data_IF_912594922440
#
_entry.id   IF_912594922440
#
_cell.length_a   1.000
_cell.length_b   1.000
_cell.length_c   1.000
_cell.angle_alpha   90.00
_cell.angle_beta   90.00
_cell.angle_gamma   90.00
#
_symmetry.space_group_name_H-M   'P 1'
#
loop_
_entity.id
_entity.type
_entity.pdbx_description
1 polymer ?
#
# COMPACT_ATOMS: atom_id res chain seq x y z
N UNK A 1 -18.10 19.86 73.68
CA UNK A 1 -19.13 21.06 73.19
C UNK A 1 -18.25 21.80 72.85
N UNK A 2 -17.52 22.45 71.50
CA UNK A 2 -16.88 23.45 70.95
C UNK A 2 -16.30 23.24 69.52
N UNK A 3 -17.05 24.09 68.46
CA UNK A 3 -16.76 23.67 67.45
C UNK A 3 -15.49 23.60 66.25
N UNK A 4 -16.08 22.68 64.92
CA UNK A 4 -15.02 22.46 63.72
C UNK A 4 -14.84 23.93 63.24
N UNK A 5 -13.97 23.68 62.85
CA UNK A 5 -13.64 25.10 61.87
C UNK A 5 -12.38 24.77 60.78
N UNK A 6 -13.10 24.33 59.70
CA UNK A 6 -12.08 24.52 58.14
C UNK A 6 -10.67 24.47 58.29
N UNK A 7 -10.20 23.47 57.37
CA UNK A 7 -9.29 23.19 57.29
C UNK A 7 -9.16 23.99 55.25
N UNK A 8 -8.17 25.20 55.25
CA UNK A 8 -9.12 25.52 54.14
C UNK A 8 -7.96 24.47 52.94
N UNK A 9 -8.59 23.81 51.96
CA UNK A 9 -8.09 22.98 50.80
C UNK A 9 -7.87 23.97 49.63
N UNK A 10 -6.99 24.71 49.23
CA UNK A 10 -6.25 25.08 48.05
C UNK A 10 -6.43 24.10 47.35
N UNK A 11 -7.36 25.19 46.29
CA UNK A 11 -7.65 24.28 44.41
C UNK A 11 -5.98 24.42 44.00
N UNK A 12 -5.46 23.05 43.16
CA UNK A 12 -4.73 23.39 42.80
C UNK A 12 -4.79 24.05 41.31
N UNK A 13 -4.79 25.26 40.89
CA UNK A 13 -4.66 25.73 39.73
C UNK A 13 -3.65 25.45 39.24
N UNK A 14 -3.10 24.89 38.07
CA UNK A 14 -2.59 24.84 37.16
C UNK A 14 -2.49 23.23 35.78
N UNK A 15 -2.83 24.49 34.88
CA UNK A 15 -2.70 23.94 33.73
C UNK A 15 -4.21 23.74 32.75
N UNK A 16 -4.46 24.40 32.01
CA UNK A 16 -5.04 23.65 30.49
C UNK A 16 -5.14 24.73 29.28
N UNK A 17 -5.33 26.28 29.33
CA UNK A 17 -5.13 26.73 28.70
C UNK A 17 -3.61 27.50 27.36
N UNK A 18 -2.92 27.10 28.16
CA UNK A 18 -1.93 27.20 27.37
C UNK A 18 -1.06 26.24 26.57
N UNK A 19 -1.66 25.29 26.73
CA UNK A 19 -1.06 23.90 25.86
C UNK A 19 -1.49 23.60 24.62
N UNK A 20 -3.05 23.67 24.62
CA UNK A 20 -3.60 23.15 23.64
C UNK A 20 -3.42 24.61 22.50
N UNK A 21 -3.32 25.67 22.78
CA UNK A 21 -2.98 26.86 21.77
C UNK A 21 -1.35 26.62 21.21
N UNK A 22 -0.18 26.31 22.35
CA UNK A 22 0.99 25.99 21.62
C UNK A 22 0.86 24.90 20.54
N UNK A 23 0.20 23.70 20.87
CA UNK A 23 0.19 22.59 19.89
C UNK A 23 0.00 22.74 18.93
N UNK A 24 -1.25 23.59 18.59
CA UNK A 24 -2.24 23.94 17.21
C UNK A 24 -0.86 24.84 16.53
N UNK A 25 -0.32 25.71 17.61
CA UNK A 25 0.39 26.78 16.42
C UNK A 25 1.66 25.75 16.40
N UNK A 26 2.26 24.71 16.69
CA UNK A 26 2.83 24.04 16.34
C UNK A 26 2.77 23.16 14.92
N UNK A 27 1.49 22.46 15.14
CA UNK A 27 0.64 21.87 13.93
C UNK A 27 0.76 22.58 12.77
N UNK A 28 0.54 24.00 12.65
CA UNK A 28 0.03 25.31 11.88
C UNK A 28 1.52 25.49 11.17
N UNK A 29 2.72 25.47 12.33
CA UNK A 29 4.18 26.33 11.65
C UNK A 29 4.55 24.86 10.78
N UNK A 30 4.24 23.77 11.11
CA UNK A 30 5.07 22.37 10.59
C UNK A 30 4.40 22.32 9.58
N UNK A 31 2.99 22.36 9.29
CA UNK A 31 2.72 22.29 7.86
C UNK A 31 2.42 23.17 7.81
N UNK A 32 2.40 24.16 7.38
CA UNK A 32 2.58 25.54 6.55
C UNK A 32 4.15 25.72 5.82
N UNK A 33 5.07 24.95 6.32
CA UNK A 33 6.54 24.84 6.06
C UNK A 33 7.02 23.31 5.32
N UNK A 34 6.40 22.56 5.58
CA UNK A 34 6.25 21.22 4.75
C UNK A 34 5.11 21.75 3.38
N UNK A 35 3.80 22.00 3.33
CA UNK A 35 3.67 22.99 2.43
C UNK A 35 4.37 23.64 1.12
N UNK A 36 5.11 24.88 1.40
CA UNK A 36 5.60 25.48 0.70
C UNK A 36 6.88 24.95 0.05
N UNK A 37 7.61 24.10 0.73
CA UNK A 37 8.73 23.31 0.47
C UNK A 37 8.53 22.01 -0.37
N UNK A 38 7.84 21.33 -0.23
CA UNK A 38 7.84 19.80 -0.42
C UNK A 38 6.77 20.06 -1.93
N UNK A 39 5.98 20.75 -2.14
CA UNK A 39 4.31 20.57 -2.48
C UNK A 39 4.54 21.83 -3.41
N UNK A 40 5.12 23.06 -3.27
CA UNK A 40 5.81 24.00 -4.56
C UNK A 40 6.93 23.25 -5.22
N UNK A 41 7.91 22.48 -4.75
CA UNK A 41 8.87 22.20 -5.72
C UNK A 41 8.13 20.70 -6.87
N UNK A 42 7.54 19.95 -6.39
CA UNK A 42 6.62 19.25 -7.06
C UNK A 42 5.37 19.61 -8.01
N UNK A 43 4.78 20.05 -7.25
CA UNK A 43 3.72 21.63 -8.08
C UNK A 43 4.23 22.31 -8.95
N UNK A 44 5.13 22.63 -8.89
CA UNK A 44 5.81 23.64 -9.80
C UNK A 44 6.15 22.81 -11.53
N UNK A 45 6.78 21.34 -11.30
CA UNK A 45 6.71 20.44 -11.43
C UNK A 45 5.48 19.71 -12.85
N UNK A 46 4.39 19.98 -12.07
CA UNK A 46 3.49 19.98 -12.77
C UNK A 46 2.44 20.94 -13.23
N UNK A 47 2.95 22.05 -12.54
CA UNK A 47 2.40 23.56 -13.09
C UNK A 47 2.68 23.70 -14.39
N UNK A 48 3.50 23.40 -15.20
CA UNK A 48 4.22 23.34 -15.94
C UNK A 48 4.04 22.19 -16.92
N UNK A 49 3.48 20.83 -16.68
CA UNK A 49 2.91 19.62 -17.03
C UNK A 49 1.51 19.97 -16.99
N UNK A 50 0.93 21.06 -17.73
CA UNK A 50 -0.65 20.98 -18.05
C UNK A 50 -1.63 20.24 -17.33
N UNK A 51 -1.49 20.28 -15.92
CA UNK A 51 -2.50 19.88 -15.10
C UNK A 51 -3.70 19.77 -15.55
N UNK A 52 -4.37 20.72 -16.46
CA UNK A 52 -5.43 20.47 -17.49
C UNK A 52 -5.89 19.56 -18.19
N UNK A 53 -4.56 18.83 -18.48
CA UNK A 53 -4.58 17.42 -19.36
C UNK A 53 -4.88 16.52 -19.05
N UNK A 54 -4.57 16.03 -17.67
CA UNK A 54 -4.90 14.72 -16.82
C UNK A 54 -6.22 14.17 -17.19
N UNK A 55 -6.36 13.04 -17.86
CA UNK A 55 -7.66 12.28 -17.91
C UNK A 55 -8.13 11.51 -16.51
N UNK A 56 -7.44 11.69 -15.49
CA UNK A 56 -7.93 10.77 -14.73
C UNK A 56 -8.85 11.61 -13.85
N UNK A 57 -9.71 10.77 -13.13
CA UNK A 57 -11.15 11.41 -12.30
C UNK A 57 -10.58 11.94 -10.79
N UNK A 58 -9.63 11.44 -10.46
CA UNK A 58 -9.34 11.60 -9.09
C UNK A 58 -9.02 13.52 -9.15
N UNK A 59 -8.51 13.99 -10.20
CA UNK A 59 -7.78 15.43 -10.55
C UNK A 59 -8.62 16.67 -10.24
N UNK A 60 -10.13 16.18 -9.63
CA UNK A 60 -11.10 17.46 -9.58
C UNK A 60 -10.86 17.10 -7.61
N UNK A 61 -10.20 16.59 -6.94
CA UNK A 61 -9.58 16.56 -5.40
C UNK A 61 -8.67 17.15 -5.79
N UNK A 62 -7.45 16.96 -6.21
CA UNK A 62 -6.12 17.83 -6.24
C UNK A 62 -6.22 19.22 -6.31
N UNK A 63 -7.12 19.68 -7.59
CA UNK A 63 -7.20 21.66 -7.57
C UNK A 63 -7.58 21.80 -6.18
N UNK A 64 -8.88 20.98 -5.50
CA UNK A 64 -9.19 21.86 -4.28
C UNK A 64 -8.52 21.84 -2.91
N UNK A 65 -7.35 20.10 -2.98
CA UNK A 65 -6.68 20.60 -1.90
C UNK A 65 -5.11 21.13 -1.96
N UNK A 66 -4.84 21.85 -3.00
CA UNK A 66 -3.57 22.10 -3.07
C UNK A 66 -3.71 24.04 -2.42
N UNK A 67 -4.89 24.33 -2.95
CA UNK A 67 -5.71 25.80 -2.37
C UNK A 67 -5.87 25.75 -1.19
N UNK A 68 -5.95 24.59 -0.21
CA UNK A 68 -6.87 24.26 0.74
C UNK A 68 -6.20 23.19 1.87
N UNK A 69 -4.95 22.50 1.31
CA UNK A 69 -4.58 21.93 2.83
C UNK A 69 -4.50 22.35 3.80
N UNK A 70 -5.37 22.48 4.74
CA UNK A 70 -5.49 23.20 6.46
C UNK A 70 -5.01 22.43 7.76
N UNK A 71 -4.62 20.85 6.97
CA UNK A 71 -4.77 19.72 7.81
C UNK A 71 -3.17 18.94 7.64
N UNK A 72 -2.69 18.64 8.50
CA UNK A 72 -1.54 17.28 7.93
C UNK A 72 -1.75 15.72 7.36
N UNK A 73 -2.87 15.68 7.49
CA UNK A 73 -3.90 14.41 6.96
C UNK A 73 -3.86 14.64 5.25
N UNK A 74 -4.18 16.21 5.34
CA UNK A 74 -4.41 16.27 3.47
C UNK A 74 -3.19 16.96 3.13
N UNK A 75 -2.10 17.27 3.21
CA UNK A 75 -0.73 17.84 3.38
C UNK A 75 -0.27 16.08 2.79
N UNK A 76 -0.34 15.11 3.59
CA UNK A 76 0.04 13.66 3.34
C UNK A 76 -0.40 13.30 2.09
N UNK A 77 -1.52 13.20 1.70
CA UNK A 77 -2.87 12.81 1.09
C UNK A 77 -2.21 13.67 -0.23
N UNK A 78 -1.96 15.10 -0.05
CA UNK A 78 -1.77 15.79 -1.17
C UNK A 78 -0.26 15.27 -2.14
N UNK A 79 0.55 15.04 -0.93
CA UNK A 79 2.08 14.44 -1.65
C UNK A 79 2.05 12.51 -1.88
N UNK A 80 0.98 12.17 -1.21
CA UNK A 80 0.79 10.53 -1.89
C UNK A 80 0.44 10.80 -3.34
N UNK A 81 -0.65 11.45 -3.72
CA UNK A 81 -0.98 11.97 -4.97
C UNK A 81 -0.28 12.67 -5.59
N UNK A 82 0.29 13.27 -5.55
CA UNK A 82 1.67 13.99 -6.39
C UNK A 82 2.55 12.62 -6.61
N UNK A 83 3.29 12.29 -5.66
CA UNK A 83 3.57 11.29 -5.97
C UNK A 83 3.45 10.14 -7.23
N UNK A 84 2.29 9.67 -6.88
CA UNK A 84 1.37 9.16 -7.91
C UNK A 84 1.64 8.95 -9.24
N UNK A 85 1.26 10.79 -9.55
CA UNK A 85 1.01 11.54 -10.55
C UNK A 85 2.62 11.22 -11.25
N UNK A 86 2.85 11.80 -10.29
CA UNK A 86 4.47 11.75 -10.65
C UNK A 86 4.85 10.43 -12.03
N UNK A 87 4.73 9.40 -11.54
CA UNK A 87 5.23 8.05 -12.01
C UNK A 87 4.09 7.68 -13.19
N UNK A 88 3.28 8.51 -13.44
CA UNK A 88 2.30 8.73 -14.84
C UNK A 88 2.39 9.63 -15.76
N UNK A 89 3.25 10.92 -14.95
CA UNK A 89 2.60 11.93 -16.53
C UNK A 89 3.64 11.87 -17.48
N UNK A 90 4.84 10.82 -17.82
CA UNK A 90 5.41 10.51 -19.16
C UNK A 90 4.47 9.83 -19.79
N UNK A 91 3.22 9.27 -19.61
CA UNK A 91 2.51 8.38 -20.11
C UNK A 91 1.58 9.58 -21.56
N UNK A 92 1.58 9.23 -22.26
CA UNK A 92 0.60 10.24 -23.68
C UNK A 92 -0.64 10.55 -23.08
N UNK A 93 -1.14 11.54 -22.80
CA UNK A 93 -3.11 11.94 -22.67
C UNK A 93 -3.62 10.98 -23.54
N UNK A 94 -3.55 10.91 -24.88
CA UNK A 94 -4.09 10.07 -25.64
C UNK A 94 -4.00 8.51 -25.58
N UNK A 95 -3.10 7.99 -24.70
CA UNK A 95 -2.93 6.56 -24.59
C UNK A 95 -3.35 6.09 -23.34
N UNK A 96 -3.35 7.13 -22.04
CA UNK A 96 -3.76 7.22 -20.91
C UNK A 96 -5.36 6.78 -21.29
N UNK A 97 -6.15 8.01 -22.31
CA UNK A 97 -7.66 7.98 -22.34
C UNK A 97 -7.82 6.93 -23.30
N UNK A 98 -7.76 6.19 -24.30
CA UNK A 98 -7.89 5.34 -24.72
C UNK A 98 -7.69 3.77 -23.74
N UNK A 99 -6.83 3.92 -22.95
CA UNK A 99 -6.54 2.84 -21.74
C UNK A 99 -7.13 2.86 -21.39
N UNK A 100 -7.69 3.26 -20.64
CA UNK A 100 -9.20 3.74 -19.44
C UNK A 100 -10.03 3.52 -20.08
N UNK A 101 -10.87 4.31 -21.83
CA UNK A 101 -12.03 3.40 -22.36
C UNK A 101 -12.20 2.43 -22.43
N UNK A 102 -10.49 1.48 -22.81
CA UNK A 102 -10.67 0.00 -23.03
C UNK A 102 -10.84 -0.95 -21.93
N UNK A 103 -10.41 -0.66 -20.95
CA UNK A 103 -10.43 -0.94 -19.36
C UNK A 103 -11.82 -0.72 -18.88
N UNK A 104 -12.38 0.57 -18.72
CA UNK A 104 -13.46 1.16 -18.14
C UNK A 104 -14.49 1.32 -18.77
N UNK A 105 -15.17 0.90 -19.62
CA UNK A 105 -15.80 1.02 -20.57
C UNK A 105 -17.66 1.69 -20.42
N UNK A 106 -17.89 1.97 -19.34
CA UNK A 106 -19.08 3.09 -18.71
C UNK A 106 -18.02 3.92 -17.94
N UNK A 107 -19.36 5.17 -17.82
CA UNK A 107 -18.55 6.13 -16.94
C UNK A 107 -18.63 5.94 -15.43
N UNK A 108 -19.63 4.80 -15.32
CA UNK A 108 -19.41 4.31 -13.70
C UNK A 108 -18.15 3.58 -13.30
N UNK A 109 -17.73 2.95 -14.09
CA UNK A 109 -16.42 2.17 -14.20
C UNK A 109 -15.08 2.72 -13.88
N UNK A 110 -15.55 4.12 -14.39
CA UNK A 110 -14.36 5.18 -14.39
C UNK A 110 -14.53 5.99 -13.07
N UNK A 111 -15.72 6.29 -12.82
CA UNK A 111 -16.01 7.15 -11.18
C UNK A 111 -15.20 6.49 -10.27
N UNK A 112 -15.74 4.63 -10.34
CA UNK A 112 -15.40 3.83 -9.39
C UNK A 112 -13.80 3.55 -9.47
N UNK A 113 -13.21 3.13 -10.25
CA UNK A 113 -11.95 3.31 -10.17
C UNK A 113 -11.34 4.74 -9.76
N UNK A 114 -11.35 5.46 -10.29
CA UNK A 114 -11.17 6.77 -9.39
C UNK A 114 -11.76 7.14 -7.80
N UNK A 115 -12.50 6.70 -7.21
CA UNK A 115 -12.75 6.13 -6.20
C UNK A 115 -12.00 5.73 -5.16
N UNK A 116 -11.83 4.36 -5.93
CA UNK A 116 -11.19 3.34 -5.61
C UNK A 116 -9.07 3.90 -5.36
N UNK A 117 -8.68 3.82 -6.31
CA UNK A 117 -7.52 4.81 -6.22
C UNK A 117 -7.30 6.10 -4.93
N UNK A 118 -8.71 7.04 -5.22
CA UNK A 118 -8.53 8.01 -3.78
C UNK A 118 -8.45 7.11 -2.62
N UNK A 119 -9.36 5.86 -2.28
CA UNK A 119 -9.45 5.86 -0.89
C UNK A 119 -8.23 4.66 -0.32
N UNK A 120 -7.60 3.99 -1.70
CA UNK A 120 -6.33 3.77 -1.42
C UNK A 120 -5.05 4.66 -1.06
N UNK A 121 -5.14 5.49 -1.81
CA UNK A 121 -3.96 6.56 -1.99
C UNK A 121 -4.50 7.42 -0.27
N UNK A 122 -5.88 7.14 0.43
CA UNK A 122 -6.28 7.92 1.98
C UNK A 122 -5.27 6.60 3.11
N UNK A 123 -5.11 5.72 2.52
CA UNK A 123 -5.30 4.36 3.86
C UNK A 123 -3.45 4.10 3.86
N UNK A 124 -3.29 4.58 2.50
CA UNK A 124 -1.66 4.61 2.82
C UNK A 124 -0.90 4.87 3.60
N UNK A 125 0.16 3.76 5.03
CA UNK A 125 0.61 4.91 5.72
C UNK A 125 2.37 5.36 5.32
N UNK A 126 2.28 5.01 4.54
CA UNK A 126 3.78 5.35 3.72
C UNK A 126 3.49 6.61 2.17
N UNK A 127 4.25 7.35 2.53
CA UNK A 127 4.47 8.29 1.12
C UNK A 127 5.49 7.46 -0.02
N UNK A 128 6.16 6.66 -0.13
CA UNK A 128 6.98 6.08 -0.73
C UNK A 128 6.25 4.76 -1.54
N UNK A 129 5.13 4.15 -1.06
CA UNK A 129 3.49 3.40 -1.41
C UNK A 129 2.91 3.82 -2.51
N UNK A 130 3.00 5.37 -2.29
CA UNK A 130 2.02 5.82 -3.34
C UNK A 130 3.38 5.67 -4.61
N UNK A 131 4.28 5.90 -4.72
CA UNK A 131 5.60 5.95 -6.03
C UNK A 131 5.35 4.39 -6.37
N UNK A 132 5.23 3.51 -5.33
CA UNK A 132 4.84 1.99 -5.90
C UNK A 132 3.09 1.79 -6.47
N UNK A 133 2.84 2.61 -6.07
CA UNK A 133 1.12 2.97 -6.96
C UNK A 133 0.96 3.34 -8.40
N UNK A 134 2.20 4.47 -8.51
CA UNK A 134 2.31 5.28 -9.59
C UNK A 134 2.45 4.51 -10.08
N UNK A 135 4.09 3.60 -10.47
CA UNK A 135 4.35 2.57 -10.84
C UNK A 135 3.72 1.60 -11.71
N UNK A 136 2.64 1.33 -11.10
CA UNK A 136 1.67 0.39 -10.96
C UNK A 136 0.68 0.87 -11.85
N UNK A 137 -0.24 2.02 -11.93
CA UNK A 137 -0.73 3.02 -13.03
C UNK A 137 -0.41 2.79 -14.25
N UNK A 138 1.14 3.34 -13.94
CA UNK A 138 2.03 3.49 -15.23
C UNK A 138 2.25 2.27 -16.37
N UNK A 139 2.16 0.94 -15.43
CA UNK A 139 2.41 -0.36 -16.12
C UNK A 139 0.98 -0.42 -16.64
N UNK A 140 -0.25 -0.42 -16.17
CA UNK A 140 -1.38 -0.40 -16.70
C UNK A 140 -1.73 0.45 -17.48
N UNK A 141 -1.79 1.80 -17.65
CA UNK A 141 -1.91 2.75 -18.57
C UNK A 141 -0.84 2.58 -20.01
N UNK A 142 0.04 2.14 -19.78
CA UNK A 142 1.02 1.73 -21.08
C UNK A 142 0.59 0.60 -21.47
N UNK A 143 -0.43 -0.34 -20.89
CA UNK A 143 -0.96 -1.69 -21.73
C UNK A 143 0.02 -2.91 -21.17
N UNK A 144 1.14 -3.06 -19.84
CA UNK A 144 2.13 -4.13 -19.43
C UNK A 144 1.17 -4.70 -18.89
N UNK A 145 0.27 -4.23 -18.03
CA UNK A 145 -0.79 -5.03 -17.07
C UNK A 145 -2.08 -4.82 -16.73
N UNK A 146 -3.15 -5.90 -16.97
CA UNK A 146 -4.63 -5.83 -16.88
C UNK A 146 -4.94 -4.71 -15.55
N UNK A 147 -6.16 -4.49 -15.77
CA UNK A 147 -6.89 -4.28 -14.39
C UNK A 147 -7.34 -4.96 -13.61
N UNK A 148 -6.85 -6.33 -13.51
CA UNK A 148 -6.77 -7.14 -12.18
C UNK A 148 -5.64 -7.24 -11.64
N UNK A 149 -4.83 -7.21 -12.61
CA UNK A 149 -2.84 -7.32 -12.07
C UNK A 149 -2.97 -6.04 -11.27
N UNK A 150 -2.99 -5.28 -11.82
CA UNK A 150 -3.30 -3.82 -11.09
C UNK A 150 -3.67 -3.70 -9.59
N UNK A 151 -5.37 -3.92 -10.14
CA UNK A 151 -5.60 -4.74 -8.77
C UNK A 151 -4.99 -5.18 -7.13
N UNK A 152 -4.41 -6.23 -7.89
CA UNK A 152 -3.89 -7.58 -7.09
C UNK A 152 -2.79 -6.70 -6.64
N UNK A 153 -1.68 -5.79 -7.60
CA UNK A 153 -0.56 -5.01 -6.96
C UNK A 153 -1.10 -3.81 -5.83
N UNK A 154 -1.89 -3.21 -6.39
CA UNK A 154 -2.73 -2.02 -5.51
C UNK A 154 -2.94 -2.74 -3.93
N UNK A 155 -3.53 -4.59 -4.14
CA UNK A 155 -3.70 -4.76 -2.55
C UNK A 155 -2.22 -5.31 -2.24
N UNK A 156 -1.25 -5.93 -2.68
CA UNK A 156 -0.37 -6.09 -2.14
C UNK A 156 0.76 -4.56 -1.73
N UNK A 157 0.76 -3.54 -2.34
CA UNK A 157 1.61 -2.44 -1.80
C UNK A 157 0.64 -1.62 -0.93
N UNK A 158 -0.60 -1.85 -0.49
CA UNK A 158 -1.47 -1.57 0.43
C UNK A 158 -1.05 -2.28 1.77
N UNK A 159 -0.62 -3.37 1.62
CA UNK A 159 -0.35 -4.43 2.70
C UNK A 159 0.70 -4.61 2.93
N UNK A 160 1.59 -4.72 2.29
CA UNK A 160 3.23 -4.74 2.87
C UNK A 160 3.99 -3.76 3.40
N UNK A 161 4.78 -4.70 4.27
CA UNK A 161 5.56 -3.60 5.10
C UNK A 161 7.04 -2.92 4.37
N UNK A 162 6.59 -1.84 3.86
CA UNK A 162 7.82 -1.07 3.21
C UNK A 162 9.45 -1.99 3.42
N UNK A 163 9.68 -1.80 4.72
CA UNK A 163 10.79 -2.92 5.11
C UNK A 163 11.20 -4.16 4.39
N UNK A 164 10.11 -4.62 4.19
CA UNK A 164 10.19 -6.09 2.76
C UNK A 164 10.63 -5.90 1.28
N UNK A 165 10.36 -4.73 1.14
CA UNK A 165 10.52 -4.49 0.23
C UNK A 165 12.11 -4.95 -0.60
N UNK A 166 13.37 -4.43 0.67
CA UNK A 166 14.55 -4.86 -0.17
C UNK A 166 14.96 -6.24 0.13
N UNK A 167 13.87 -7.13 1.26
CA UNK A 167 14.14 -8.38 1.37
C UNK A 167 13.64 -8.99 0.47
N UNK A 168 12.42 -8.66 -0.58
CA UNK A 168 11.57 -9.13 -1.55
C UNK A 168 12.49 -9.35 -2.92
N UNK A 169 13.34 -7.89 -3.18
CA UNK A 169 14.20 -7.62 -4.21
C UNK A 169 15.59 -8.70 -3.90
N UNK A 170 15.91 -9.03 -2.83
CA UNK A 170 17.17 -9.68 -2.62
C UNK A 170 16.59 -11.42 -2.93
N UNK A 171 15.44 -11.56 -2.56
CA UNK A 171 15.21 -12.95 -2.69
C UNK A 171 14.89 -13.13 -4.24
N UNK A 172 14.31 -12.38 -4.65
CA UNK A 172 13.77 -12.18 -6.27
C UNK A 172 15.68 -12.14 -7.16
N UNK A 173 16.26 -11.91 -6.62
CA UNK A 173 17.68 -11.31 -7.94
C UNK A 173 18.54 -12.52 -6.98
N UNK A 174 18.81 -12.89 -6.31
CA UNK A 174 20.00 -13.65 -5.61
C UNK A 174 19.49 -14.89 -4.96
N UNK A 175 18.09 -15.26 -4.92
CA UNK A 175 17.90 -16.48 -3.82
C UNK A 175 18.21 -16.88 -2.21
N UNK A 176 18.21 -15.35 -2.09
CA UNK A 176 18.53 -15.50 -1.06
C UNK A 176 17.22 -15.26 0.27
N UNK A 177 17.11 -16.38 0.58
CA UNK A 177 15.76 -16.72 1.90
C UNK A 177 16.11 -15.68 3.04
N UNK A 178 14.79 -15.39 3.64
CA UNK A 178 14.76 -14.33 5.18
C UNK A 178 14.24 -15.15 5.75
N UNK A 179 14.39 -14.73 7.26
CA UNK A 179 13.32 -15.46 8.17
C UNK A 179 12.05 -15.67 7.96
N UNK A 180 11.71 -16.44 9.03
CA UNK A 180 10.38 -17.26 8.70
C UNK A 180 8.82 -16.66 8.99
N UNK A 181 9.69 -14.87 9.78
CA UNK A 181 8.74 -13.86 10.27
C UNK A 181 8.32 -13.21 8.88
N UNK A 182 9.38 -12.65 8.46
CA UNK A 182 9.66 -11.72 7.06
C UNK A 182 8.76 -12.87 6.13
N UNK A 183 9.37 -14.33 5.74
CA UNK A 183 8.26 -14.74 4.47
C UNK A 183 6.51 -14.88 4.94
N UNK A 184 6.59 -14.90 6.10
CA UNK A 184 4.99 -15.07 6.65
C UNK A 184 4.26 -14.07 6.47
N UNK A 185 5.08 -12.78 6.57
CA UNK A 185 4.38 -11.07 6.20
C UNK A 185 4.12 -11.12 4.76
N UNK A 186 5.23 -11.37 3.82
CA UNK A 186 5.43 -11.91 2.35
C UNK A 186 3.97 -12.12 1.70
N UNK A 187 4.05 -13.48 2.04
CA UNK A 187 2.82 -14.90 1.70
C UNK A 187 1.41 -13.63 2.38
N UNK A 188 1.42 -13.25 3.28
CA UNK A 188 0.24 -12.67 3.76
C UNK A 188 -0.51 -11.61 2.90
N UNK A 189 0.24 -11.05 2.43
CA UNK A 189 0.37 -9.66 0.77
C UNK A 189 0.34 -10.38 -0.34
N UNK A 190 0.49 -11.77 -0.63
CA UNK A 190 0.28 -12.45 -1.61
C UNK A 190 1.50 -12.48 -2.52
N UNK A 191 2.52 -11.62 -1.59
CA UNK A 191 4.15 -11.40 -2.55
C UNK A 191 4.74 -13.30 -2.14
N UNK A 192 4.20 -14.20 -1.84
CA UNK A 192 5.12 -15.67 -1.96
C UNK A 192 3.80 -16.24 -1.69
N UNK A 193 4.08 -17.66 -2.09
CA UNK A 193 3.19 -18.96 -2.17
C UNK A 193 3.45 -19.67 -0.94
N UNK A 194 2.84 -20.59 -0.32
CA UNK A 194 2.74 -21.53 0.43
C UNK A 194 2.92 -23.04 -0.02
N UNK A 195 3.83 -23.76 -0.13
CA UNK A 195 3.44 -25.23 -0.80
C UNK A 195 3.39 -25.93 0.12
N UNK A 196 3.06 -26.97 0.16
CA UNK A 196 2.69 -28.35 0.92
C UNK A 196 3.30 -29.36 0.26
N UNK A 197 4.69 -30.09 0.57
CA UNK A 197 5.13 -31.40 0.44
C UNK A 197 4.14 -32.49 1.39
N UNK A 198 4.07 -32.76 0.64
CA UNK A 198 3.74 -34.34 1.42
C UNK A 198 4.23 -35.42 1.36
N UNK A 199 5.44 -35.96 1.86
CA UNK A 199 5.82 -37.51 2.06
C UNK A 199 5.14 -38.69 2.35
N UNK A 200 4.21 -39.05 1.44
CA UNK A 200 3.98 -40.49 1.41
C UNK A 200 4.10 -41.62 1.48
N UNK A 201 3.92 -42.49 2.92
CA UNK A 201 4.74 -44.02 2.87
C UNK A 201 3.47 -44.75 2.74
N UNK A 202 4.16 -46.39 2.81
CA UNK A 202 2.97 -47.00 2.04
C UNK A 202 3.36 -47.71 3.53
N UNK A 203 2.04 -48.34 4.22
CA UNK A 203 2.45 -48.88 5.36
C UNK A 203 1.59 -51.01 4.81
N UNK A 204 2.87 -51.19 4.97
CA UNK A 204 2.66 -52.57 5.03
C UNK A 204 1.70 -52.93 5.94
N UNK A 205 0.75 -53.55 5.40
CA UNK A 205 -0.54 -54.15 6.53
C UNK A 205 0.10 -55.58 6.94
N UNK A 206 0.28 -55.72 8.26
CA UNK A 206 0.65 -56.92 8.80
C UNK A 206 -0.38 -57.70 8.63
N UNK A 207 0.12 -58.62 7.65
CA UNK A 207 -0.74 -60.19 7.21
C UNK A 207 -1.04 -60.83 8.28
N UNK A 208 -1.94 -60.64 9.01
CA UNK A 208 -2.36 -61.64 9.76
C UNK A 208 -4.56 -61.96 9.20
N UNK A 209 -3.76 -62.97 8.01
CA UNK A 209 -4.79 -63.56 7.57
C UNK A 209 -5.85 -63.04 6.76
N UNK A 210 -5.34 -62.42 5.57
CA UNK A 210 -6.22 -62.55 4.36
C UNK A 210 -5.54 -62.09 3.03
N UNK A 211 -6.12 -62.99 1.99
CA UNK A 211 -5.55 -62.64 0.35
C UNK A 211 -6.11 -61.24 -0.38
N UNK A 212 -6.40 -60.21 0.34
CA UNK A 212 -6.22 -58.76 0.10
C UNK A 212 -5.21 -57.87 0.57
N UNK A 213 -4.58 -57.54 0.07
CA UNK A 213 -3.91 -56.13 0.34
C UNK A 213 -4.20 -55.11 -0.43
N UNK A 214 -4.80 -54.53 0.30
CA UNK A 214 -5.06 -52.99 0.40
C UNK A 214 -4.21 -52.06 0.86
N UNK A 215 -3.17 -52.27 0.47
CA UNK A 215 -1.89 -50.62 1.25
C UNK A 215 -2.76 -49.06 1.03
N UNK A 216 -2.81 -48.89 1.57
CA UNK A 216 -3.44 -47.41 2.31
C UNK A 216 -2.29 -46.49 2.28
N UNK A 217 -1.95 -45.53 1.40
CA UNK A 217 -1.24 -45.01 1.59
C UNK A 217 -0.97 -43.56 2.77
N UNK A 218 -0.61 -43.63 3.61
CA UNK A 218 -0.37 -42.73 4.97
C UNK A 218 0.69 -41.63 4.87
N UNK A 219 0.35 -40.03 5.46
CA UNK A 219 1.11 -39.10 5.64
C UNK A 219 2.18 -39.16 5.98
N UNK A 220 3.46 -39.59 6.13
CA UNK A 220 4.62 -39.87 6.80
C UNK A 220 4.95 -38.20 8.21
N UNK A 221 5.26 -37.29 6.49
CA UNK A 221 5.58 -36.10 7.34
C UNK A 221 4.86 -34.76 6.00
N UNK A 222 4.39 -33.86 6.61
CA UNK A 222 4.19 -32.82 6.18
C UNK A 222 5.10 -31.50 5.98
N UNK A 223 6.10 -31.19 4.78
CA UNK A 223 6.88 -30.13 5.05
C UNK A 223 6.16 -28.54 4.16
N UNK A 224 6.19 -27.54 4.91
CA UNK A 224 6.05 -26.17 4.59
C UNK A 224 7.09 -25.36 3.51
N UNK A 225 6.46 -25.33 2.79
CA UNK A 225 7.68 -24.47 1.86
C UNK A 225 6.80 -23.57 1.43
N UNK A 226 8.10 -22.12 1.57
CA UNK A 226 7.43 -20.78 0.84
C UNK A 226 8.51 -20.90 -0.80
N UNK A 227 7.48 -20.18 -1.42
CA UNK A 227 7.67 -19.92 -3.11
C UNK A 227 7.37 -19.06 -3.60
N UNK A 228 8.44 -17.93 -4.31
CA UNK A 228 8.24 -17.15 -5.05
C UNK A 228 7.40 -17.53 -6.58
N UNK A 229 6.51 -16.67 -6.76
CA UNK A 229 4.81 -16.81 -7.09
C UNK A 229 5.52 -15.94 -8.69
N UNK A 230 4.76 -15.78 -9.59
CA UNK A 230 4.07 -15.09 -10.85
C UNK A 230 4.26 -13.74 -10.73
N UNK A 231 3.33 -14.06 -9.76
CA UNK A 231 2.72 -12.49 -9.06
C UNK A 231 3.78 -11.45 -8.56
N UNK A 232 4.61 -12.25 -7.42
CA UNK A 232 5.72 -11.38 -7.25
C UNK A 232 6.50 -11.27 -8.02
N UNK A 233 7.39 -11.97 -9.20
CA UNK A 233 8.03 -11.87 -10.12
C UNK A 233 7.22 -10.55 -11.04
N UNK A 234 6.32 -10.31 -11.45
CA UNK A 234 5.29 -9.32 -11.74
C UNK A 234 5.37 -8.01 -11.17
N UNK A 235 4.91 -7.89 -9.94
CA UNK A 235 5.40 -6.99 -8.57
C UNK A 235 6.50 -6.27 -8.86
N UNK A 236 7.79 -7.05 -8.80
CA UNK A 236 8.90 -6.65 -8.62
C UNK A 236 9.47 -6.08 -9.78
N UNK A 237 8.62 -6.69 -11.29
CA UNK A 237 9.07 -6.06 -12.41
C UNK A 237 8.46 -4.59 -12.54
N UNK A 238 7.14 -4.26 -12.10
CA UNK A 238 6.36 -3.16 -12.05
C UNK A 238 6.73 -2.21 -11.12
N UNK A 239 6.87 -2.43 -9.74
CA UNK A 239 7.02 -1.55 -8.73
C UNK A 239 8.45 -1.28 -8.07
N UNK A 240 8.82 -2.11 -8.36
CA UNK A 240 10.54 -1.91 -8.32
C UNK A 240 12.33 -2.60 -9.54
N UNK A 241 11.89 -1.18 -10.31
CA UNK A 241 12.52 -1.31 -11.32
C UNK A 241 14.22 -0.86 -11.29
N UNK A 242 14.86 -1.44 -11.23
CA UNK A 242 16.70 -1.58 -11.33
C UNK A 242 16.59 0.01 -11.64
#
# INVERSE_FOLDING_TARGET
>A
MINSQGIPSTPAEGTTAGDADSAALIEREMTTTLLKSDLSDIGASFADAALDELPLPVFSALRKLYKGAKTVAQYFFCKKLLRLLAEIADVPPEVRSRRLEEALPSQDDKEKFGEHITLVLERLNDVGKATLMGRAAHAFLSGKINLEQLRSINFAIEAVNPRLLPVLERMVDSGHWTSESDMQSLNACGLLSLVLDLDMDQMDALDLNSSVSSSTPFVKSVRVTYQINEFTILFRNVCLPK
#
